data_IF_742439438749
#
_entry.id   IF_742439438749
#
_cell.length_a   1.000
_cell.length_b   1.000
_cell.length_c   1.000
_cell.angle_alpha   90.00
_cell.angle_beta   90.00
_cell.angle_gamma   90.00
#
_symmetry.space_group_name_H-M   'P 1'
#
loop_
_entity.id
_entity.type
_entity.pdbx_description
1 polymer ?
#
# COMPACT_ATOMS: atom_id res chain seq x y z
N UNK A 1 -14.98 -26.56 29.20
CA UNK A 1 -16.51 -27.01 29.31
C UNK A 1 -17.32 -25.57 29.16
N UNK A 2 -18.30 -25.07 28.11
CA UNK A 2 -18.84 -23.93 27.48
C UNK A 2 -19.68 -23.51 29.16
N UNK A 3 -19.60 -22.08 29.45
CA UNK A 3 -20.56 -22.12 30.57
C UNK A 3 -21.85 -21.98 30.00
N UNK A 4 -22.74 -22.35 30.79
CA UNK A 4 -24.25 -21.85 30.22
C UNK A 4 -24.58 -20.68 30.52
N UNK A 5 -25.08 -19.83 28.99
CA UNK A 5 -25.33 -18.63 28.80
C UNK A 5 -27.59 -18.56 27.98
N UNK A 6 -27.82 -16.96 28.67
CA UNK A 6 -28.91 -16.92 27.82
C UNK A 6 -28.63 -15.81 26.91
N UNK A 7 -29.39 -16.48 25.56
CA UNK A 7 -29.10 -15.45 24.48
C UNK A 7 -30.52 -14.38 24.42
N UNK A 8 -30.13 -13.06 24.60
CA UNK A 8 -31.15 -11.78 24.68
C UNK A 8 -31.96 -11.44 23.41
N UNK A 9 -33.36 -11.12 23.87
CA UNK A 9 -33.86 -10.53 22.69
C UNK A 9 -33.24 -9.35 21.95
N UNK A 10 -33.57 -8.67 20.93
CA UNK A 10 -33.32 -7.81 20.48
C UNK A 10 -33.54 -6.48 21.17
N UNK A 11 -35.19 -6.19 21.47
CA UNK A 11 -36.08 -5.61 22.20
C UNK A 11 -34.86 -5.26 23.86
N UNK A 12 -34.61 -6.18 24.53
CA UNK A 12 -34.07 -6.20 25.76
C UNK A 12 -32.54 -5.41 25.49
N UNK A 13 -31.90 -5.61 24.50
CA UNK A 13 -30.76 -5.31 24.15
C UNK A 13 -30.43 -3.49 24.20
N UNK A 14 -31.62 -3.32 23.73
CA UNK A 14 -31.91 -1.48 23.75
C UNK A 14 -31.79 -0.99 25.09
N UNK A 15 -32.21 -1.80 26.11
CA UNK A 15 -32.80 -1.03 27.50
C UNK A 15 -30.91 -1.67 28.24
N UNK A 16 -30.41 -2.10 27.84
CA UNK A 16 -29.01 -2.34 28.64
C UNK A 16 -27.89 -1.42 28.60
N UNK A 17 -27.55 -0.61 29.43
CA UNK A 17 -25.96 0.15 29.45
C UNK A 17 -25.06 -0.12 28.75
N UNK A 18 -24.45 0.36 27.71
CA UNK A 18 -23.65 0.18 27.07
C UNK A 18 -22.61 1.06 27.25
N UNK A 19 -20.92 0.99 27.57
CA UNK A 19 -19.61 1.76 27.66
C UNK A 19 -19.56 2.89 26.50
N UNK A 20 -19.92 4.29 26.58
CA UNK A 20 -19.22 5.02 25.40
C UNK A 20 -17.87 5.19 25.13
N UNK A 21 -17.57 3.81 24.13
CA UNK A 21 -16.50 3.83 23.11
C UNK A 21 -16.51 4.71 22.21
N UNK A 22 -15.18 5.25 21.81
CA UNK A 22 -15.30 5.75 20.25
C UNK A 22 -13.82 5.67 19.98
N UNK A 23 -13.63 5.59 18.65
CA UNK A 23 -12.37 5.70 18.37
C UNK A 23 -11.69 7.07 17.53
N UNK A 24 -10.83 7.09 17.44
CA UNK A 24 -9.50 8.33 17.45
C UNK A 24 -9.35 8.18 16.01
N UNK A 25 -9.40 9.72 15.42
CA UNK A 25 -9.18 9.92 14.16
C UNK A 25 -10.50 9.15 13.22
N UNK A 26 -11.61 9.14 13.92
CA UNK A 26 -12.89 8.75 13.16
C UNK A 26 -12.91 9.54 11.89
N UNK A 27 -13.31 9.16 10.51
CA UNK A 27 -13.89 9.89 9.61
C UNK A 27 -15.39 9.41 9.63
N UNK A 28 -15.55 7.89 9.72
CA UNK A 28 -16.84 7.75 9.49
C UNK A 28 -17.01 6.53 9.95
N UNK A 29 -18.50 6.22 11.06
CA UNK A 29 -18.88 4.79 11.26
C UNK A 29 -20.07 4.65 10.80
N UNK A 30 -20.31 4.10 10.24
CA UNK A 30 -21.39 2.85 9.62
C UNK A 30 -22.04 1.90 10.98
N UNK A 31 -22.96 1.63 11.00
CA UNK A 31 -24.16 0.51 12.02
C UNK A 31 -24.60 -0.25 10.59
N UNK A 32 -24.03 -1.67 9.85
CA UNK A 32 -24.94 -2.02 8.89
C UNK A 32 -26.14 -2.68 9.58
N UNK A 33 -27.41 -2.22 9.11
CA UNK A 33 -28.60 -2.28 9.25
C UNK A 33 -28.90 -3.48 8.08
N UNK A 34 -29.16 -4.92 8.68
CA UNK A 34 -29.09 -5.97 8.48
C UNK A 34 -30.69 -6.27 8.41
N UNK A 35 -31.37 -7.48 7.87
CA UNK A 35 -32.61 -7.88 8.51
C UNK A 35 -32.94 -7.86 10.01
N UNK A 36 -31.61 -8.28 10.76
CA UNK A 36 -31.81 -8.10 12.22
C UNK A 36 -30.57 -7.38 12.56
N UNK A 37 -30.69 -6.51 13.40
CA UNK A 37 -29.25 -5.89 13.90
C UNK A 37 -28.31 -6.69 14.30
N UNK A 38 -27.31 -6.60 13.99
CA UNK A 38 -25.84 -7.30 14.06
C UNK A 38 -24.97 -6.90 15.45
N UNK A 39 -26.39 -7.11 16.19
CA UNK A 39 -25.84 -7.32 17.68
C UNK A 39 -26.38 -8.42 18.55
N UNK A 40 -25.47 -9.01 19.32
CA UNK A 40 -25.69 -10.18 19.97
C UNK A 40 -25.32 -10.67 21.69
N UNK A 41 -26.35 -10.50 22.44
CA UNK A 41 -25.35 -10.25 23.65
C UNK A 41 -25.76 -11.60 24.60
N UNK A 42 -25.13 -12.16 25.11
CA UNK A 42 -25.14 -13.53 26.21
C UNK A 42 -25.18 -13.08 27.43
N UNK A 43 -25.78 -13.34 28.31
CA UNK A 43 -25.98 -13.14 30.16
C UNK A 43 -25.69 -14.49 29.99
N UNK A 44 -24.86 -14.53 31.36
CA UNK A 44 -23.77 -15.82 32.18
C UNK A 44 -24.57 -15.50 33.46
N UNK A 45 -24.63 -17.05 33.64
CA UNK A 45 -25.05 -16.80 35.50
C UNK A 45 -24.26 -16.50 36.74
N UNK A 46 -22.73 -15.70 36.22
CA UNK A 46 -22.01 -15.21 37.16
C UNK A 46 -22.15 -13.52 37.03
N UNK A 47 -23.24 -13.53 36.15
CA UNK A 47 -23.64 -11.75 35.85
C UNK A 47 -22.59 -11.07 34.77
N UNK A 48 -21.68 -12.04 33.68
CA UNK A 48 -20.88 -11.80 32.61
C UNK A 48 -21.82 -11.36 31.80
N UNK A 49 -21.72 -10.26 31.15
CA UNK A 49 -22.16 -10.14 29.75
C UNK A 49 -21.22 -10.03 28.85
N UNK A 50 -21.57 -11.02 27.52
CA UNK A 50 -21.00 -10.86 26.37
C UNK A 50 -21.83 -10.41 25.13
N UNK A 51 -21.11 -8.80 24.31
CA UNK A 51 -21.67 -8.48 23.80
C UNK A 51 -20.98 -8.21 22.41
N UNK A 52 -21.41 -8.89 21.10
CA UNK A 52 -21.00 -8.62 20.00
C UNK A 52 -21.72 -7.68 19.34
N UNK A 53 -21.14 -6.41 18.35
CA UNK A 53 -22.11 -5.90 17.38
C UNK A 53 -20.70 -6.03 16.33
N UNK A 54 -21.33 -5.48 15.12
CA UNK A 54 -20.64 -5.34 13.77
C UNK A 54 -20.90 -3.70 13.65
N UNK A 55 -20.11 -3.21 13.44
CA UNK A 55 -19.63 -1.66 12.79
C UNK A 55 -18.26 -1.75 11.48
N UNK A 56 -18.60 -0.58 10.90
CA UNK A 56 -17.45 -0.76 9.63
C UNK A 56 -16.92 1.01 9.89
N UNK A 57 -15.90 0.96 10.36
CA UNK A 57 -15.19 2.47 11.20
C UNK A 57 -14.32 2.88 10.20
N UNK A 58 -14.12 3.46 9.23
CA UNK A 58 -13.03 4.49 8.62
C UNK A 58 -11.99 5.57 9.29
N UNK A 59 -10.89 5.13 9.67
CA UNK A 59 -9.90 5.56 10.11
C UNK A 59 -9.28 6.40 9.78
N UNK A 60 -8.38 7.59 10.23
CA UNK A 60 -7.57 8.49 9.05
C UNK A 60 -6.04 7.32 10.23
N UNK A 61 -5.50 7.46 8.59
CA UNK A 61 -3.94 7.33 9.19
C UNK A 61 -3.30 7.67 8.41
N UNK A 62 -2.16 8.33 9.10
CA UNK A 62 -1.06 9.14 8.40
C UNK A 62 0.01 8.68 8.02
N UNK A 63 0.43 8.64 6.64
CA UNK A 63 1.03 7.56 5.75
C UNK A 63 2.53 8.49 5.37
N UNK A 64 3.74 7.35 5.33
CA UNK A 64 4.94 7.90 5.09
C UNK A 64 5.46 7.80 4.19
N UNK A 65 5.70 8.37 3.34
CA UNK A 65 5.84 8.16 1.86
C UNK A 65 7.48 8.06 1.35
N UNK A 66 8.24 7.89 1.99
CA UNK A 66 9.41 8.02 1.98
C UNK A 66 10.65 7.25 1.02
N UNK A 67 10.03 5.98 1.00
CA UNK A 67 10.44 4.99 0.04
C UNK A 67 9.68 4.62 -0.51
N UNK A 68 8.32 5.53 -1.57
CA UNK A 68 7.27 5.17 -2.01
C UNK A 68 8.00 4.20 -3.46
N UNK A 69 7.72 3.33 -3.90
CA UNK A 69 6.24 2.29 -3.51
C UNK A 69 6.70 1.06 -2.83
N UNK A 70 8.37 1.13 -2.65
CA UNK A 70 8.29 0.33 -1.33
C UNK A 70 8.48 0.84 -0.20
N UNK A 71 7.50 1.07 0.56
CA UNK A 71 7.01 1.67 1.33
C UNK A 71 6.26 0.61 2.60
N UNK A 72 6.39 0.67 3.19
CA UNK A 72 5.39 -0.16 4.71
C UNK A 72 4.87 1.07 5.75
N UNK A 73 3.04 0.90 5.73
CA UNK A 73 2.71 1.65 6.57
C UNK A 73 2.22 0.96 7.62
N UNK A 74 2.74 2.07 8.64
CA UNK A 74 1.89 1.38 10.01
C UNK A 74 0.59 2.41 10.55
N UNK A 75 -0.17 2.22 10.53
CA UNK A 75 -2.07 2.58 11.25
C UNK A 75 -1.93 1.99 12.41
N UNK A 76 -2.12 3.33 13.64
CA UNK A 76 -2.30 2.92 14.84
C UNK A 76 -3.88 3.55 14.93
N UNK A 77 -4.53 2.36 15.61
CA UNK A 77 -6.27 2.98 16.05
C UNK A 77 -6.13 3.12 17.50
N UNK A 78 -6.72 3.83 17.91
CA UNK A 78 -7.01 3.87 19.10
C UNK A 78 -8.07 4.01 19.77
N UNK A 79 -8.99 3.19 20.69
CA UNK A 79 -10.11 3.50 21.74
C UNK A 79 -10.34 3.94 22.60
N UNK A 80 -11.13 4.50 23.17
CA UNK A 80 -11.41 5.12 24.49
C UNK A 80 -12.59 5.55 24.95
N UNK A 81 -12.62 5.31 26.01
CA UNK A 81 -13.88 6.08 26.88
C UNK A 81 -14.19 7.61 26.55
N UNK A 82 -15.38 7.98 25.76
CA UNK A 82 -15.96 9.28 25.47
C UNK A 82 -16.42 9.91 27.27
N UNK A 83 -16.80 9.54 27.90
CA UNK A 83 -17.72 10.18 28.83
C UNK A 83 -17.02 9.54 30.40
N UNK A 84 -16.27 8.44 30.46
CA UNK A 84 -15.95 7.87 31.26
C UNK A 84 -14.67 7.58 31.90
N UNK A 85 -14.22 8.14 33.15
CA UNK A 85 -12.91 7.97 33.77
C UNK A 85 -12.60 6.65 34.17
N UNK A 86 -10.86 6.47 34.44
CA UNK A 86 -10.47 5.33 34.59
C UNK A 86 -11.12 4.57 36.03
N UNK A 87 -11.66 5.47 36.52
CA UNK A 87 -12.57 5.15 38.40
C UNK A 87 -13.70 4.89 37.36
N UNK A 88 -14.55 4.97 36.45
CA UNK A 88 -15.73 4.60 36.04
C UNK A 88 -15.05 3.52 35.41
N UNK A 89 -14.29 3.11 34.21
CA UNK A 89 -14.33 2.16 33.53
C UNK A 89 -13.06 1.84 32.64
N UNK A 90 -12.59 1.11 33.05
CA UNK A 90 -11.22 0.33 32.63
C UNK A 90 -11.29 -0.54 31.54
N UNK A 91 -10.41 -0.52 30.31
CA UNK A 91 -10.68 -1.36 29.17
C UNK A 91 -9.33 -2.03 29.16
N UNK A 92 -9.61 -3.03 28.72
CA UNK A 92 -8.55 -4.21 28.92
C UNK A 92 -8.72 -5.40 27.46
N UNK A 93 -7.71 -5.54 26.90
CA UNK A 93 -7.70 -6.46 25.76
C UNK A 93 -8.02 -7.92 26.65
N UNK A 94 -9.48 -8.40 25.92
CA UNK A 94 -9.06 -10.00 25.86
C UNK A 94 -8.47 -10.94 25.66
N UNK A 95 -8.34 -11.84 26.53
CA UNK A 95 -7.01 -12.99 26.00
C UNK A 95 -6.18 -13.58 25.04
N UNK A 96 -7.78 -13.66 24.33
CA UNK A 96 -8.11 -13.83 22.66
C UNK A 96 -7.47 -12.72 21.79
N UNK A 97 -7.48 -11.50 22.26
CA UNK A 97 -6.97 -10.53 21.72
C UNK A 97 -7.63 -10.29 20.33
N UNK A 98 -7.51 -9.18 19.66
CA UNK A 98 -7.94 -9.48 17.98
C UNK A 98 -7.93 -10.32 16.97
N UNK A 99 -8.87 -10.90 16.32
CA UNK A 99 -8.78 -11.82 15.47
C UNK A 99 -9.17 -11.53 14.36
N UNK A 100 -8.30 -12.19 13.15
CA UNK A 100 -8.73 -11.74 11.58
C UNK A 100 -8.75 -12.93 10.42
N UNK A 101 -9.61 -13.00 10.18
CA UNK A 101 -9.13 -13.90 9.03
C UNK A 101 -8.53 -12.97 7.34
N UNK A 102 -8.18 -14.15 6.24
CA UNK A 102 -7.49 -13.50 5.73
C UNK A 102 -8.02 -12.16 4.56
N UNK A 103 -7.44 -11.00 4.87
CA UNK A 103 -7.65 -9.79 5.11
C UNK A 103 -7.13 -9.54 3.32
N UNK A 104 -7.54 -9.18 2.16
CA UNK A 104 -7.60 -9.24 0.73
C UNK A 104 -7.60 -7.92 0.86
N UNK A 105 -6.44 -7.18 0.51
CA UNK A 105 -6.62 -5.32 -0.23
C UNK A 105 -5.88 -5.24 -1.49
N UNK A 106 -6.65 -4.74 -2.34
CA UNK A 106 -5.96 -4.30 -3.80
C UNK A 106 -4.45 -4.00 -3.80
N UNK A 107 -4.36 -2.85 -2.80
CA UNK A 107 -3.31 -2.46 -3.09
C UNK A 107 -2.22 -2.30 -1.66
N UNK A 108 -2.59 -3.32 -0.83
CA UNK A 108 -1.45 -3.53 0.56
C UNK A 108 -1.92 -5.09 0.85
N UNK A 109 -0.72 -5.41 1.20
CA UNK A 109 -0.75 -6.92 2.68
C UNK A 109 -0.85 -5.83 3.78
N UNK A 110 -1.49 -7.09 4.51
CA UNK A 110 -1.48 -6.95 6.11
C UNK A 110 -0.50 -7.65 6.44
N UNK A 111 1.20 -6.91 6.96
CA UNK A 111 2.16 -8.24 7.30
C UNK A 111 1.88 -8.74 8.88
N UNK A 112 1.10 -7.45 9.96
CA UNK A 112 0.93 -7.92 11.07
C UNK A 112 -0.16 -6.88 11.75
N UNK A 113 -0.43 -7.54 13.04
CA UNK A 113 -1.70 -7.03 13.73
C UNK A 113 -0.96 -7.14 15.07
N UNK A 114 -0.57 -5.73 15.90
CA UNK A 114 0.01 -5.57 17.36
C UNK A 114 -0.70 -5.07 18.03
N UNK A 115 -1.08 -5.90 19.43
CA UNK A 115 -1.89 -5.37 20.08
C UNK A 115 -1.23 -4.31 21.39
N UNK A 116 -1.18 -3.43 21.49
CA UNK A 116 -0.63 -2.56 22.43
C UNK A 116 -1.24 -2.56 23.69
N UNK A 117 -0.31 -2.54 25.06
CA UNK A 117 -0.41 -2.87 26.56
C UNK A 117 -1.89 -1.57 26.73
N UNK A 118 -3.17 -1.75 27.62
CA UNK A 118 -3.74 -0.50 27.96
C UNK A 118 -3.10 0.27 28.54
N UNK A 119 -3.32 1.86 28.42
CA UNK A 119 -2.91 2.91 28.24
C UNK A 119 -3.83 4.22 29.58
N UNK A 120 -3.15 4.63 30.63
CA UNK A 120 -4.02 5.89 30.78
C UNK A 120 -3.20 7.23 30.34
N UNK A 121 -4.43 7.56 29.51
CA UNK A 121 -4.31 9.29 29.60
C UNK A 121 -4.47 10.38 30.10
N UNK A 122 -3.98 11.42 30.45
CA UNK A 122 -4.34 12.46 31.04
C UNK A 122 -4.78 13.51 30.25
N UNK A 123 -6.26 13.79 30.32
CA UNK A 123 -6.86 15.00 29.79
C UNK A 123 -7.71 15.67 30.57
N UNK A 124 -6.90 17.17 30.73
CA UNK A 124 -7.04 18.19 31.46
C UNK A 124 -6.98 17.65 32.85
N UNK A 125 -8.41 17.82 32.87
CA UNK A 125 -8.53 17.55 34.78
C UNK A 125 -8.86 15.43 34.78
N UNK A 126 -9.03 14.67 34.12
CA UNK A 126 -9.30 13.71 34.24
C UNK A 126 -7.91 12.55 33.57
N UNK A 127 -8.41 11.14 33.84
CA UNK A 127 -7.54 10.19 32.98
C UNK A 127 -8.32 9.11 32.44
N UNK A 128 -8.35 8.87 31.67
CA UNK A 128 -9.27 7.84 31.02
C UNK A 128 -8.46 6.82 30.29
N UNK A 129 -8.98 5.60 29.84
CA UNK A 129 -8.11 4.39 29.41
C UNK A 129 -8.56 4.21 28.19
N UNK A 130 -7.21 4.29 27.51
CA UNK A 130 -6.96 3.91 26.02
C UNK A 130 -7.00 2.79 25.68
N UNK A 131 -7.07 2.10 24.66
CA UNK A 131 -6.87 0.82 24.22
C UNK A 131 -6.37 0.56 23.18
N UNK A 132 -4.81 0.35 22.17
CA UNK A 132 -4.40 0.58 21.07
C UNK A 132 -3.95 -0.30 20.68
N UNK A 133 -4.04 -0.77 19.00
CA UNK A 133 -3.71 -1.63 18.41
C UNK A 133 -2.64 -0.67 16.92
N UNK A 134 -1.89 -1.86 16.27
CA UNK A 134 -1.17 -0.76 15.42
C UNK A 134 -1.31 -2.22 14.11
N UNK A 135 -1.83 -1.55 12.87
CA UNK A 135 -1.56 -2.23 11.81
C UNK A 135 -0.73 -2.07 10.97
N UNK A 136 -0.02 -3.12 10.87
CA UNK A 136 1.43 -3.10 9.36
C UNK A 136 0.78 -3.34 8.33
N UNK A 137 1.27 -2.71 7.38
CA UNK A 137 0.41 -2.88 5.41
C UNK A 137 2.00 -2.59 5.36
N UNK A 138 1.87 -3.44 3.88
CA UNK A 138 2.94 -3.48 3.06
C UNK A 138 2.63 -3.69 1.76
N UNK A 139 3.19 -2.28 0.66
CA UNK A 139 2.57 -2.08 -0.17
C UNK A 139 2.93 -3.38 -1.19
N UNK A 140 1.48 -3.18 -1.99
CA UNK A 140 2.05 -4.60 -3.81
C UNK A 140 2.65 -3.57 -4.91
N UNK A 141 3.89 -4.35 -5.21
CA UNK A 141 4.62 -3.52 -6.36
C UNK A 141 3.83 -3.54 -7.72
N UNK A 142 3.28 -4.74 -7.46
CA UNK A 142 2.45 -5.39 -9.04
C UNK A 142 2.34 -4.03 -9.67
N UNK A 143 1.42 -2.91 -9.40
CA UNK A 143 0.51 -2.15 -10.36
C UNK A 143 2.02 -0.97 -10.89
N UNK A 144 3.13 -0.21 -9.64
CA UNK A 144 4.12 0.24 -9.99
C UNK A 144 4.99 0.08 -10.85
N UNK A 145 5.13 -1.77 -10.82
CA UNK A 145 6.28 -1.87 -11.89
C UNK A 145 5.88 -2.09 -13.26
N UNK A 146 4.31 -2.53 -13.81
CA UNK A 146 3.96 -2.33 -14.59
C UNK A 146 3.84 -1.27 -15.24
N UNK A 147 3.47 -0.01 -14.51
CA UNK A 147 2.59 1.12 -15.19
C UNK A 147 4.25 2.35 -15.12
N UNK A 148 5.32 1.90 -14.30
CA UNK A 148 5.66 2.98 -14.28
C UNK A 148 7.46 2.64 -14.40
N UNK A 149 8.20 1.45 -13.56
CA UNK A 149 9.09 0.92 -13.93
C UNK A 149 9.66 0.17 -15.22
N UNK A 150 8.43 -0.30 -15.94
CA UNK A 150 8.62 -1.26 -17.27
C UNK A 150 8.89 -0.31 -18.23
N UNK A 151 7.91 0.75 -18.36
CA UNK A 151 7.68 1.66 -19.44
C UNK A 151 9.23 3.04 -19.27
N UNK A 152 9.74 2.80 -18.17
CA UNK A 152 10.61 4.18 -18.05
C UNK A 152 11.88 3.16 -18.03
N UNK A 153 12.35 2.37 -18.10
CA UNK A 153 12.88 1.27 -18.41
C UNK A 153 13.52 1.59 -20.01
N UNK A 154 11.99 0.83 -21.09
CA UNK A 154 11.75 0.76 -21.86
C UNK A 154 12.29 1.72 -22.90
N UNK A 155 11.95 3.40 -21.90
CA UNK A 155 12.29 4.47 -22.56
C UNK A 155 14.41 4.77 -22.74
N UNK A 156 14.57 4.18 -21.72
CA UNK A 156 16.16 4.11 -21.39
C UNK A 156 16.92 3.47 -21.99
N UNK A 157 16.35 1.92 -22.48
CA UNK A 157 16.78 0.89 -23.67
C UNK A 157 17.01 2.07 -24.96
N UNK A 158 15.82 2.34 -25.26
CA UNK A 158 15.40 2.91 -26.44
C UNK A 158 16.02 4.44 -26.54
N UNK A 159 16.87 4.48 -25.55
CA UNK A 159 17.46 6.41 -25.46
C UNK A 159 19.00 5.60 -26.11
N UNK A 160 19.49 4.47 -24.83
CA UNK A 160 20.99 3.74 -25.49
C UNK A 160 21.25 3.29 -26.94
N UNK A 161 19.37 2.69 -27.97
CA UNK A 161 20.04 2.15 -28.95
C UNK A 161 19.86 3.05 -29.67
N UNK A 162 19.31 4.26 -29.69
CA UNK A 162 19.50 5.49 -30.30
C UNK A 162 21.05 6.24 -30.18
N UNK A 163 22.32 6.02 -29.21
CA UNK A 163 23.62 6.62 -28.76
C UNK A 163 24.44 5.87 -30.10
N UNK A 164 23.74 4.30 -30.06
CA UNK A 164 24.81 3.47 -31.16
C UNK A 164 24.09 3.63 -32.70
N UNK A 165 22.99 3.90 -32.74
CA UNK A 165 22.65 4.22 -34.32
C UNK A 165 22.97 6.38 -33.87
N UNK A 166 24.32 6.54 -34.40
CA UNK A 166 24.55 8.39 -34.33
C UNK A 166 24.73 8.25 -35.65
N UNK A 167 23.34 8.31 -35.82
CA UNK A 167 22.82 9.11 -37.05
C UNK A 167 22.80 10.66 -36.86
N UNK A 168 23.86 10.64 -36.92
CA UNK A 168 24.45 12.35 -37.41
C UNK A 168 23.48 12.97 -39.04
N UNK A 169 22.47 13.14 -38.65
CA UNK A 169 21.57 14.09 -40.00
C UNK A 169 21.62 15.60 -39.61
N UNK A 170 23.15 15.65 -40.07
CA UNK A 170 22.85 17.42 -40.36
C UNK A 170 23.09 17.14 -41.97
N UNK A 171 21.43 18.02 -42.38
CA UNK A 171 20.77 18.26 -43.90
C UNK A 171 21.17 17.18 -44.66
N UNK A 172 22.23 16.58 -45.23
CA UNK A 172 22.08 16.03 -46.40
C UNK A 172 23.24 14.50 -45.56
N UNK A 173 23.97 14.86 -44.82
CA UNK A 173 24.97 13.53 -44.19
C UNK A 173 24.04 12.59 -43.37
N UNK A 174 24.39 11.10 -43.74
CA UNK A 174 24.14 10.09 -42.31
C UNK A 174 24.70 9.77 -42.02
N UNK A 175 25.79 9.64 -41.03
CA UNK A 175 26.73 8.82 -40.80
C UNK A 175 26.38 7.70 -39.63
N UNK A 176 26.66 6.50 -39.63
CA UNK A 176 26.17 5.32 -38.36
C UNK A 176 27.38 4.94 -37.95
N UNK A 177 27.26 4.82 -36.78
CA UNK A 177 29.14 4.01 -36.36
C UNK A 177 28.56 3.43 -35.04
N UNK A 178 28.77 2.33 -35.37
CA UNK A 178 28.21 0.75 -34.26
C UNK A 178 30.17 0.42 -34.57
N UNK A 179 30.66 0.43 -33.15
CA UNK A 179 31.74 -0.37 -32.65
C UNK A 179 33.31 0.02 -33.95
N UNK A 180 33.36 -0.39 -34.85
CA UNK A 180 34.17 -0.93 -35.47
C UNK A 180 34.03 -0.31 -36.92
N UNK A 181 32.70 -0.33 -37.42
CA UNK A 181 31.80 0.35 -38.53
C UNK A 181 31.49 1.40 -38.64
N UNK A 182 32.05 2.52 -39.19
CA UNK A 182 31.96 3.88 -39.54
C UNK A 182 31.22 3.47 -40.87
N UNK A 183 29.49 4.28 -41.27
CA UNK A 183 29.22 4.36 -42.59
C UNK A 183 28.82 5.91 -42.34
N UNK A 184 29.34 6.47 -43.43
CA UNK A 184 29.08 7.74 -44.03
C UNK A 184 28.24 7.89 -45.31
N UNK A 185 27.18 8.81 -45.23
CA UNK A 185 26.42 8.85 -46.18
C UNK A 185 25.99 9.88 -46.68
N UNK A 186 26.41 10.41 -48.00
CA UNK A 186 26.28 12.27 -48.45
C UNK A 186 25.77 11.70 -50.04
N UNK A 187 24.24 12.59 -50.50
CA UNK A 187 24.12 12.48 -51.78
C UNK A 187 24.15 11.25 -52.37
N UNK A 188 25.23 11.26 -53.01
CA UNK A 188 25.08 9.51 -54.17
C UNK A 188 26.54 9.27 -53.40
N UNK A 189 27.16 9.36 -52.45
CA UNK A 189 28.36 8.90 -51.71
C UNK A 189 28.30 8.18 -50.60
N UNK A 190 28.50 6.91 -50.47
CA UNK A 190 28.55 5.81 -49.59
C UNK A 190 29.65 5.35 -49.16
N UNK A 191 30.07 5.84 -47.77
CA UNK A 191 31.97 5.24 -47.01
C UNK A 191 31.17 4.15 -46.07
N UNK A 192 32.15 3.35 -46.11
CA UNK A 192 31.40 1.96 -45.28
C UNK A 192 33.42 1.98 -44.68
N UNK A 193 33.84 2.22 -43.45
CA UNK A 193 34.97 1.51 -42.63
C UNK A 193 34.89 0.69 -42.06
N UNK A 194 35.81 -0.32 -42.00
CA UNK A 194 35.56 -1.53 -40.98
C UNK A 194 36.96 -2.18 -40.77
N UNK A 195 37.27 -1.80 -39.75
CA UNK A 195 38.72 -2.59 -39.23
C UNK A 195 39.83 -2.07 -40.31
N UNK A 196 40.58 -2.76 -41.35
CA UNK A 196 41.44 -2.20 -42.23
C UNK A 196 40.54 -2.37 -43.99
N UNK A 197 39.55 -2.36 -43.71
CA UNK A 197 38.85 -1.81 -45.02
C UNK A 197 37.97 -0.76 -45.43
N UNK A 198 38.33 -0.28 -45.96
CA UNK A 198 37.54 0.98 -46.55
C UNK A 198 36.70 0.60 -47.53
N UNK A 199 35.63 0.63 -48.16
CA UNK A 199 34.27 0.78 -49.01
C UNK A 199 34.19 2.09 -49.60
N UNK A 200 34.54 2.70 -50.42
CA UNK A 200 33.58 4.21 -50.82
C UNK A 200 32.61 3.43 -52.13
N UNK A 201 30.85 4.15 -52.36
CA UNK A 201 30.97 3.55 -53.28
C UNK A 201 29.53 4.88 -54.09
N UNK A 202 30.31 5.46 -55.20
CA UNK A 202 29.56 6.61 -56.06
C UNK A 202 29.29 6.71 -57.23
N UNK A 203 27.89 6.84 -57.58
CA UNK A 203 27.69 6.81 -59.49
C UNK A 203 27.75 5.39 -59.84
N UNK A 204 28.02 4.67 -59.70
CA UNK A 204 28.30 3.31 -60.26
C UNK A 204 29.95 2.78 -59.93
N UNK A 205 31.09 3.62 -59.53
CA UNK A 205 31.89 3.17 -58.64
C UNK A 205 31.85 2.65 -57.51
N UNK A 206 32.72 1.31 -57.13
CA UNK A 206 33.18 0.80 -56.56
C UNK A 206 34.58 0.58 -56.37
N UNK A 207 34.94 1.51 -54.87
CA UNK A 207 36.47 1.39 -54.40
C UNK A 207 36.22 0.60 -53.16
N UNK A 208 37.66 -0.65 -53.02
CA UNK A 208 37.67 -1.10 -51.72
C UNK A 208 39.28 -1.26 -51.86
N UNK A 209 39.25 -0.79 -51.13
CA UNK A 209 40.84 -0.69 -50.41
C UNK A 209 40.82 -1.57 -48.73
N UNK A 210 42.29 -2.02 -48.87
CA UNK A 210 42.72 -3.17 -48.09
C UNK A 210 43.93 -2.90 -47.48
N UNK A 211 44.29 -2.44 -46.47
CA UNK A 211 45.84 -2.59 -46.06
C UNK A 211 46.45 -4.09 -45.75
#
# INVERSE_FOLDING_TARGET
MTKPYVQMDTDAISKLWLPNLFALFVQKVEKPELIIPAAGVHLYQDKTIFRTSLYLITVKCNMVYFNYPMDRQTCRVKIQSYIYSVETLLLEWHTKGITHEDIVMSSFYLEEIRMLPPVTIHILIDSYAELNFEMRFKRKLRFSILAVYVPSLLVVMVSWLSLWLLVAVMDELLVAVMDELLVAVMDELVVAVMDELLVAVMDELLVAVMD
#
